data_IF_632669969276
#
_entry.id   IF_632669969276
#
_cell.length_a   1.000
_cell.length_b   1.000
_cell.length_c   1.000
_cell.angle_alpha   90.00
_cell.angle_beta   90.00
_cell.angle_gamma   90.00
#
_symmetry.space_group_name_H-M   'P 1'
#
loop_
_entity.id
_entity.type
_entity.pdbx_description
1 polymer ?
#
# COMPACT_ATOMS: atom_id res chain seq x y z
N UNK A 1 14.90 3.70 -3.45
CA UNK A 1 14.76 3.81 -2.39
C UNK A 1 15.78 2.29 -1.50
N UNK A 2 16.08 1.16 -2.61
CA UNK A 2 17.01 0.40 -2.09
C UNK A 2 17.93 -0.29 -2.85
N UNK A 3 18.25 -1.25 -3.17
CA UNK A 3 19.12 -1.97 -4.06
C UNK A 3 18.67 -2.55 -5.40
N UNK A 4 17.23 -2.48 -5.30
CA UNK A 4 16.41 -2.69 -6.11
C UNK A 4 16.64 -1.68 -7.65
N UNK A 5 16.60 -2.11 -8.65
CA UNK A 5 16.53 -0.73 -10.03
C UNK A 5 15.05 -0.49 -9.96
N UNK A 6 13.82 -0.88 -9.08
CA UNK A 6 12.73 -0.80 -9.81
C UNK A 6 11.66 -0.58 -8.17
N UNK A 7 11.55 0.08 -7.65
CA UNK A 7 10.53 0.13 -6.65
C UNK A 7 9.25 1.08 -6.82
N UNK A 8 9.10 1.63 -7.83
CA UNK A 8 7.98 2.70 -8.22
C UNK A 8 8.05 2.64 -9.99
N UNK A 9 7.02 2.73 -10.43
CA UNK A 9 7.21 3.25 -11.73
C UNK A 9 6.31 4.12 -12.54
N UNK A 10 6.55 5.04 -12.98
CA UNK A 10 5.70 5.80 -13.86
C UNK A 10 5.66 5.45 -15.10
N UNK A 11 4.59 5.38 -15.29
CA UNK A 11 4.34 5.30 -17.14
C UNK A 11 3.39 6.22 -17.95
N UNK A 12 3.90 6.55 -18.87
CA UNK A 12 3.19 8.06 -19.70
C UNK A 12 1.90 8.05 -20.68
N UNK A 13 1.19 6.63 -19.70
CA UNK A 13 -0.02 6.14 -20.17
C UNK A 13 -1.46 7.13 -19.98
N UNK A 14 -2.33 7.09 -21.10
CA UNK A 14 -3.79 8.22 -20.53
C UNK A 14 -4.55 7.40 -19.23
N UNK A 15 -3.87 8.36 -18.07
CA UNK A 15 -5.02 7.85 -16.94
C UNK A 15 -3.95 8.08 -15.90
N UNK A 16 -4.05 9.05 -14.86
CA UNK A 16 -3.81 9.36 -13.80
C UNK A 16 -4.31 8.51 -12.74
N UNK A 17 -4.05 7.04 -12.85
CA UNK A 17 -3.90 6.39 -12.07
C UNK A 17 -3.38 4.96 -11.58
N UNK A 18 -3.65 3.79 -10.95
CA UNK A 18 -2.73 2.88 -10.58
C UNK A 18 -2.30 2.19 -12.06
N UNK A 19 -1.58 2.12 -12.33
CA UNK A 19 -0.58 1.39 -13.85
C UNK A 19 -0.78 -0.16 -13.85
N UNK A 20 -0.16 -0.41 -12.18
CA UNK A 20 -0.24 -2.01 -11.62
C UNK A 20 0.12 -1.92 -10.18
N UNK A 21 -0.16 -3.33 -9.34
CA UNK A 21 0.57 -3.60 -8.61
C UNK A 21 1.28 -4.50 -8.38
N UNK A 22 2.76 -4.51 -8.13
CA UNK A 22 3.40 -5.75 -8.10
C UNK A 22 3.83 -6.65 -6.76
N UNK A 23 4.02 -7.95 -6.66
CA UNK A 23 4.47 -8.71 -5.97
C UNK A 23 5.25 -9.69 -5.71
N UNK A 24 6.26 -9.26 -5.39
CA UNK A 24 7.92 -10.72 -5.33
C UNK A 24 6.96 -11.73 -4.42
N UNK A 25 7.43 -13.17 -5.68
CA UNK A 25 7.61 -14.57 -5.21
C UNK A 25 9.13 -14.69 -4.53
N UNK A 26 9.30 -15.84 -3.79
CA UNK A 26 10.26 -15.99 -3.55
C UNK A 26 11.32 -17.52 -4.48
N UNK A 27 10.81 -18.06 -5.36
CA UNK A 27 10.92 -19.44 -6.39
C UNK A 27 9.88 -18.92 -7.85
N UNK A 28 10.82 -19.62 -8.93
CA UNK A 28 10.23 -19.39 -10.60
C UNK A 28 9.23 -20.19 -9.93
N UNK A 29 9.16 -21.29 -9.64
CA UNK A 29 8.11 -22.51 -9.70
C UNK A 29 6.73 -21.62 -8.98
N UNK A 30 6.99 -20.73 -8.17
CA UNK A 30 5.83 -20.36 -7.90
C UNK A 30 4.72 -19.54 -8.52
N UNK A 31 5.84 -18.61 -9.71
CA UNK A 31 4.72 -18.51 -11.19
C UNK A 31 3.75 -19.07 -11.57
N UNK A 32 4.72 -20.56 -11.97
CA UNK A 32 3.39 -21.29 -12.21
C UNK A 32 2.80 -21.94 -11.39
N UNK A 33 2.56 -21.76 -10.01
CA UNK A 33 1.69 -22.31 -9.28
C UNK A 33 0.34 -21.45 -9.03
N UNK A 34 1.03 -19.77 -9.12
CA UNK A 34 -0.39 -18.79 -9.15
C UNK A 34 -0.76 -19.08 -10.03
N UNK A 35 -0.22 -19.50 -11.38
CA UNK A 35 -1.10 -18.99 -12.62
C UNK A 35 -2.11 -20.22 -12.46
N UNK A 36 -1.71 -21.31 -12.66
CA UNK A 36 -2.47 -22.59 -12.35
C UNK A 36 -3.54 -22.34 -11.69
N UNK A 37 -3.19 -21.90 -10.65
CA UNK A 37 -4.30 -21.47 -9.61
C UNK A 37 -5.28 -20.57 -9.80
N UNK A 38 -5.06 -19.65 -10.54
CA UNK A 38 -5.69 -18.52 -11.06
C UNK A 38 -6.56 -18.80 -12.26
N UNK A 39 -5.63 -19.76 -12.93
CA UNK A 39 -6.72 -20.31 -13.94
C UNK A 39 -7.68 -21.37 -13.75
N UNK A 40 -7.17 -22.10 -12.65
CA UNK A 40 -8.51 -23.16 -12.44
C UNK A 40 -9.56 -22.22 -11.59
N UNK A 41 -9.84 -20.96 -11.92
CA UNK A 41 -10.67 -20.06 -11.15
C UNK A 41 -10.93 -19.19 -12.46
N UNK A 42 -11.46 -19.78 -13.68
CA UNK A 42 -10.98 -19.03 -15.04
C UNK A 42 -10.86 -17.23 -15.09
N UNK A 43 -9.42 -17.34 -14.37
CA UNK A 43 -8.99 -15.91 -14.30
C UNK A 43 -7.71 -16.13 -15.26
N UNK A 44 -7.66 -15.16 -16.32
CA UNK A 44 -6.87 -15.21 -17.33
C UNK A 44 -5.61 -14.52 -16.78
N UNK A 45 -4.30 -15.87 -16.77
CA UNK A 45 -3.38 -15.08 -16.88
C UNK A 45 -2.22 -14.88 -17.78
N UNK A 46 -1.65 -13.93 -17.92
CA UNK A 46 -0.31 -13.52 -18.92
C UNK A 46 0.78 -14.26 -18.54
N UNK A 47 1.87 -14.22 -19.22
CA UNK A 47 3.11 -14.84 -19.15
C UNK A 47 3.73 -13.66 -19.77
N UNK A 48 4.60 -12.43 -18.94
CA UNK A 48 5.57 -11.29 -19.18
C UNK A 48 6.40 -12.02 -20.37
N UNK A 49 6.51 -11.31 -21.59
CA UNK A 49 7.74 -11.84 -22.23
C UNK A 49 8.84 -11.14 -22.16
N UNK A 50 10.28 -11.11 -22.59
CA UNK A 50 11.68 -10.50 -22.33
C UNK A 50 11.62 -9.16 -22.11
N UNK A 51 10.81 -8.17 -23.01
CA UNK A 51 11.12 -7.23 -23.40
C UNK A 51 10.21 -6.22 -22.02
N UNK A 52 9.08 -7.14 -21.63
CA UNK A 52 8.29 -7.28 -20.30
C UNK A 52 9.46 -7.01 -18.80
N UNK A 53 9.62 -8.27 -18.89
CA UNK A 53 10.61 -8.31 -17.67
C UNK A 53 11.63 -7.04 -17.71
N UNK A 54 12.47 -6.97 -19.27
CA UNK A 54 12.99 -6.13 -19.26
C UNK A 54 12.72 -4.80 -18.47
N UNK A 55 11.87 -3.84 -19.04
CA UNK A 55 11.21 -2.73 -18.47
C UNK A 55 10.71 -2.94 -17.14
N UNK A 56 10.14 -4.52 -16.90
CA UNK A 56 9.86 -4.05 -14.68
C UNK A 56 11.74 -4.39 -14.27
N UNK A 57 12.52 -4.40 -14.68
CA UNK A 57 13.74 -5.31 -14.16
C UNK A 57 13.61 -6.27 -13.45
N UNK A 58 12.91 -7.15 -13.68
CA UNK A 58 12.21 -9.03 -13.23
C UNK A 58 12.85 -9.73 -14.10
N UNK A 59 13.30 -11.08 -13.76
CA UNK A 59 13.82 -11.98 -14.23
C UNK A 59 12.80 -12.46 -14.85
N UNK A 60 11.79 -12.59 -14.50
CA UNK A 60 9.96 -13.29 -14.99
C UNK A 60 9.21 -12.86 -14.26
N UNK A 61 7.73 -12.97 -14.83
CA UNK A 61 6.69 -11.95 -14.40
C UNK A 61 5.55 -12.57 -14.77
N UNK A 62 4.48 -12.88 -13.90
CA UNK A 62 2.92 -13.07 -14.92
C UNK A 62 2.09 -11.96 -14.11
N UNK A 63 1.09 -11.56 -14.83
CA UNK A 63 0.11 -10.61 -14.73
C UNK A 63 -1.74 -11.21 -15.11
N UNK A 64 -1.91 -10.45 -14.13
CA UNK A 64 -3.71 -10.79 -14.26
C UNK A 64 -4.62 -9.68 -13.58
N UNK A 65 -5.67 -9.56 -14.10
CA UNK A 65 -6.23 -8.88 -13.29
C UNK A 65 -7.44 -9.33 -11.90
N UNK A 66 -7.14 -8.14 -10.81
CA UNK A 66 -8.21 -8.58 -9.53
C UNK A 66 -9.73 -8.25 -10.40
N UNK A 67 -10.58 -9.37 -9.26
CA UNK A 67 -12.01 -9.00 -10.01
C UNK A 67 -12.53 -6.90 -9.84
N UNK A 68 -12.05 -6.06 -9.74
CA UNK A 68 -11.85 -5.42 -10.45
C UNK A 68 -11.51 -4.44 -11.62
N UNK A 69 -10.55 -5.06 -11.64
CA UNK A 69 -9.84 -5.15 -13.12
C UNK A 69 -8.29 -4.48 -12.80
N UNK A 70 -8.21 -4.15 -11.69
CA UNK A 70 -6.73 -4.03 -11.41
C UNK A 70 -6.26 -4.68 -11.98
N UNK A 71 -4.80 -4.44 -12.04
CA UNK A 71 -3.63 -5.10 -12.79
C UNK A 71 -2.72 -5.54 -11.67
N UNK A 72 -2.48 -6.74 -11.43
CA UNK A 72 -1.65 -7.26 -10.40
C UNK A 72 -0.29 -7.70 -11.42
N UNK A 73 0.60 -8.03 -10.82
CA UNK A 73 1.89 -8.77 -11.53
C UNK A 73 2.41 -9.17 -10.16
N UNK A 74 3.07 -10.87 -10.57
CA UNK A 74 3.82 -11.23 -9.82
C UNK A 74 4.97 -11.41 -10.53
N UNK A 75 6.35 -11.53 -9.50
CA UNK A 75 7.47 -11.20 -10.39
C UNK A 75 8.34 -12.25 -9.06
N UNK A 76 9.41 -12.84 -10.35
CA UNK A 76 10.17 -13.46 -9.83
C UNK A 76 11.63 -12.49 -10.20
N UNK A 77 12.52 -12.75 -8.45
CA UNK A 77 14.38 -12.50 -8.99
C UNK A 77 14.11 -10.78 -9.30
N UNK A 78 13.64 -9.81 -8.51
CA UNK A 78 13.66 -8.11 -9.06
C UNK A 78 15.34 -8.00 -9.26
N UNK A 79 15.99 -7.35 -10.54
CA UNK A 79 17.55 -6.97 -10.27
C UNK A 79 17.90 -6.08 -9.43
N UNK A 80 19.12 -6.23 -8.61
CA UNK A 80 19.49 -5.27 -8.17
C UNK A 80 20.33 -4.48 -9.22
N UNK A 81 20.88 -3.00 -8.24
CA UNK A 81 21.47 -2.60 -8.72
C UNK A 81 22.89 -2.81 -7.76
N UNK A 82 24.26 -1.85 -8.72
CA UNK A 82 25.41 -2.72 -8.22
C UNK A 82 25.88 -1.19 -7.30
N UNK A 83 25.15 0.26 -7.47
CA UNK A 83 25.36 1.52 -7.57
C UNK A 83 23.92 1.53 -5.92
N UNK A 84 24.66 2.21 -4.41
CA UNK A 84 23.47 2.07 -3.43
C UNK A 84 22.70 3.59 -3.91
N UNK A 85 21.39 3.36 -3.44
CA UNK A 85 20.57 4.46 -3.81
C UNK A 85 20.85 5.86 -2.97
N UNK A 86 21.22 6.68 -3.74
CA UNK A 86 21.12 7.97 -3.33
C UNK A 86 19.80 8.81 -3.44
N UNK A 87 19.55 9.45 -2.36
CA UNK A 87 17.97 10.05 -2.57
C UNK A 87 18.72 11.51 -2.63
N UNK A 88 17.61 12.27 -3.24
CA UNK A 88 17.67 13.84 -3.79
C UNK A 88 17.91 14.69 -2.21
N UNK A 89 17.61 14.46 -1.81
CA UNK A 89 16.93 15.14 -0.19
C UNK A 89 18.30 14.56 1.03
N UNK A 90 18.76 14.72 1.64
CA UNK A 90 19.23 13.93 2.52
C UNK A 90 18.44 13.43 4.02
N UNK A 91 18.07 12.39 3.66
CA UNK A 91 17.21 11.61 4.39
C UNK A 91 17.57 10.07 4.61
N UNK A 92 17.73 9.81 5.80
CA UNK A 92 18.27 8.67 7.02
C UNK A 92 17.97 7.18 5.35
N UNK A 93 16.83 7.52 4.73
CA UNK A 93 16.51 6.16 3.57
C UNK A 93 15.45 5.50 3.77
N UNK A 94 14.88 4.75 3.13
CA UNK A 94 13.60 3.79 3.32
C UNK A 94 13.71 2.47 4.39
N UNK A 95 13.08 2.28 4.68
CA UNK A 95 12.60 0.73 5.59
C UNK A 95 12.06 -0.23 4.55
N UNK A 96 12.96 -0.60 3.81
CA UNK A 96 12.51 -1.95 2.69
C UNK A 96 12.83 -3.01 2.39
N UNK A 97 13.75 -3.64 1.72
CA UNK A 97 13.99 -5.42 2.25
C UNK A 97 13.14 -6.21 2.42
N UNK A 98 13.12 -6.98 2.79
CA UNK A 98 12.27 -7.98 3.05
C UNK A 98 10.69 -7.89 3.22
N UNK A 99 10.20 -6.22 3.56
CA UNK A 99 9.17 -5.85 3.86
C UNK A 99 8.87 -5.12 2.62
N UNK A 100 9.34 -5.23 1.44
CA UNK A 100 8.79 -4.57 0.18
C UNK A 100 9.11 -3.06 0.06
N UNK A 101 8.64 -2.51 -0.98
CA UNK A 101 8.43 -1.05 -0.82
C UNK A 101 7.54 0.24 0.43
N UNK A 102 7.06 -1.05 0.94
CA UNK A 102 5.69 0.14 1.98
C UNK A 102 4.33 -0.92 1.86
N UNK A 103 3.36 -0.18 1.49
CA UNK A 103 1.91 -0.66 1.53
C UNK A 103 1.28 0.33 0.19
N UNK A 104 0.71 -0.95 -0.42
CA UNK A 104 -0.59 0.21 -1.00
C UNK A 104 -2.20 -0.06 -1.06
N UNK A 105 -2.99 1.15 -0.79
CA UNK A 105 -4.43 0.96 -0.88
C UNK A 105 -5.15 0.98 -1.93
N UNK A 106 -6.37 0.20 -1.82
CA UNK A 106 -7.37 0.26 -3.10
C UNK A 106 -8.94 0.76 -2.35
N UNK A 107 -9.38 1.42 -3.18
CA UNK A 107 -10.48 1.89 -2.87
C UNK A 107 -11.51 0.24 -4.25
N UNK A 108 -12.18 0.25 -3.12
CA UNK A 108 -13.18 -0.89 -3.60
C UNK A 108 -14.66 -0.57 -3.81
N UNK A 109 -15.26 -1.44 -4.61
CA UNK A 109 -16.64 -1.16 -5.50
C UNK A 109 -17.16 -2.42 -4.47
N UNK A 110 -16.49 -3.82 -4.77
CA UNK A 110 -17.51 -4.96 -4.00
C UNK A 110 -16.56 -5.78 -3.40
N UNK A 111 -16.38 -5.03 -2.19
CA UNK A 111 -15.43 -5.80 -0.87
C UNK A 111 -15.85 -7.24 -0.65
N UNK A 112 -16.96 -7.62 -0.53
CA UNK A 112 -16.86 -9.21 -0.48
C UNK A 112 -16.11 -9.71 -1.71
N UNK A 113 -16.18 -9.45 -3.06
CA UNK A 113 -15.27 -10.44 -4.04
C UNK A 113 -14.14 -10.22 -3.78
N UNK A 114 -13.66 -8.60 -4.05
CA UNK A 114 -12.12 -8.33 -3.52
C UNK A 114 -11.06 -9.12 -2.82
N UNK A 115 -11.70 -9.24 -1.45
CA UNK A 115 -11.63 -9.65 0.16
C UNK A 115 -11.40 -11.25 -0.35
N UNK A 116 -11.99 -12.18 -0.98
CA UNK A 116 -11.90 -13.75 -1.14
C UNK A 116 -10.59 -13.91 -1.92
N UNK A 117 -10.76 -12.96 -2.84
CA UNK A 117 -9.63 -12.87 -4.03
C UNK A 117 -8.07 -13.01 -3.85
N UNK A 118 -7.75 -11.54 -2.74
CA UNK A 118 -6.36 -12.01 -2.07
C UNK A 118 -6.42 -12.29 -1.16
N UNK A 119 -7.15 -13.08 0.10
CA UNK A 119 -7.00 -14.01 0.82
C UNK A 119 -7.03 -15.69 0.51
N UNK A 120 -7.49 -15.84 -0.44
CA UNK A 120 -8.34 -17.49 -0.65
C UNK A 120 -7.33 -17.68 -2.17
N UNK A 121 -7.24 -17.01 -3.06
CA UNK A 121 -6.63 -17.29 -4.46
C UNK A 121 -5.26 -16.98 -4.31
N UNK A 122 -5.01 -15.61 -4.03
CA UNK A 122 -3.71 -15.50 -3.94
C UNK A 122 -2.97 -15.86 -2.59
N UNK A 123 -3.52 -15.90 -1.32
CA UNK A 123 -3.06 -16.41 -0.09
C UNK A 123 -2.41 -15.24 0.95
N UNK A 124 -2.85 -14.32 0.67
CA UNK A 124 -2.53 -12.95 1.59
C UNK A 124 -3.26 -12.81 3.16
N UNK A 125 -2.69 -13.06 3.87
CA UNK A 125 -3.22 -12.97 5.53
C UNK A 125 -3.95 -11.65 5.88
N UNK A 126 -4.84 -11.86 6.43
CA UNK A 126 -5.21 -10.80 7.20
C UNK A 126 -4.81 -10.06 8.26
N UNK A 127 -4.66 -8.82 8.35
CA UNK A 127 -3.79 -8.25 9.67
C UNK A 127 -4.92 -7.82 10.59
N UNK A 128 -5.71 -6.92 10.46
CA UNK A 128 -6.39 -7.09 10.94
C UNK A 128 -8.13 -6.59 9.67
N UNK A 129 -9.43 -5.87 10.28
CA UNK A 129 -9.88 -5.37 9.76
C UNK A 129 -11.18 -5.04 10.11
N UNK A 130 -12.18 -4.03 9.42
CA UNK A 130 -12.73 -2.63 10.12
C UNK A 130 -13.87 -3.22 9.06
N UNK A 131 -15.52 -3.87 10.14
CA UNK A 131 -16.67 -3.69 9.13
C UNK A 131 -17.75 -2.57 9.11
N UNK A 132 -16.98 -1.53 10.08
CA UNK A 132 -18.21 -0.24 10.63
C UNK A 132 -17.30 0.52 11.06
N UNK A 133 -18.05 1.89 10.88
CA UNK A 133 -18.68 2.51 10.20
C UNK A 133 -18.25 2.16 8.55
N UNK A 134 -17.04 1.68 8.36
CA UNK A 134 -16.55 1.72 6.72
C UNK A 134 -15.63 0.44 7.09
N UNK A 135 -15.71 -0.66 5.89
CA UNK A 135 -15.34 -1.88 5.38
C UNK A 135 -14.31 -1.36 5.41
N UNK A 136 -12.89 -1.87 6.00
CA UNK A 136 -11.41 -1.89 5.63
C UNK A 136 -10.83 -3.44 5.45
N UNK A 137 -9.64 -3.66 5.02
CA UNK A 137 -8.92 -5.28 5.27
C UNK A 137 -7.92 -4.76 4.96
N UNK A 138 -6.69 -5.31 5.69
CA UNK A 138 -5.45 -5.12 5.80
C UNK A 138 -4.29 -6.35 5.71
N UNK A 139 -3.92 -6.91 4.29
CA UNK A 139 -3.11 -8.00 4.05
C UNK A 139 -1.74 -7.78 4.84
N UNK A 140 -1.35 -8.96 5.42
CA UNK A 140 0.26 -8.84 4.92
C UNK A 140 0.75 -10.05 4.31
N UNK A 141 1.99 -10.10 3.76
CA UNK A 141 2.39 -11.10 3.07
C UNK A 141 4.22 -11.10 3.85
N UNK A 142 4.86 -10.66 4.60
CA UNK A 142 5.71 -10.60 5.16
C UNK A 142 5.90 -9.78 6.67
N UNK A 143 6.73 -9.64 7.43
CA UNK A 143 6.64 -8.81 8.72
C UNK A 143 5.87 -7.59 8.75
N UNK A 144 5.85 -6.48 7.46
CA UNK A 144 5.40 -5.48 7.71
C UNK A 144 3.77 -6.01 7.92
N UNK A 145 3.08 -5.03 8.94
CA UNK A 145 1.15 -5.06 9.45
C UNK A 145 0.44 -4.97 8.33
N UNK A 146 1.02 -4.45 7.23
CA UNK A 146 0.03 -4.76 6.10
C UNK A 146 1.15 -4.03 4.73
N UNK A 147 1.06 -4.94 3.40
CA UNK A 147 1.60 -4.74 1.79
C UNK A 147 0.47 -4.02 1.16
N UNK A 148 -0.77 -4.53 1.56
CA UNK A 148 -1.86 -3.89 0.65
C UNK A 148 -3.46 -3.74 1.67
N UNK A 149 -4.38 -2.82 1.33
CA UNK A 149 -5.61 -2.71 2.00
C UNK A 149 -6.86 -2.32 0.71
N UNK A 150 -7.59 -2.56 1.24
CA UNK A 150 -8.84 -2.26 1.00
C UNK A 150 -9.83 -1.74 1.38
N UNK A 151 -10.00 -0.77 0.87
CA UNK A 151 -10.89 0.30 1.31
C UNK A 151 -12.53 0.27 0.43
N UNK A 152 -13.77 -0.67 1.15
CA UNK A 152 -14.77 -0.55 0.49
C UNK A 152 -15.64 0.77 0.88
N UNK A 153 -15.06 1.24 -0.24
CA UNK A 153 -15.82 3.03 -0.34
C UNK A 153 -17.60 3.33 -1.62
N UNK A 154 -17.29 2.15 -2.21
CA UNK A 154 -18.27 2.13 -3.11
C UNK A 154 -17.73 2.63 -4.49
N UNK A 155 -16.43 2.75 -4.56
CA UNK A 155 -15.66 3.33 -5.65
C UNK A 155 -14.47 2.30 -5.95
N UNK A 156 -13.99 2.31 -7.27
CA UNK A 156 -12.96 1.90 -7.94
C UNK A 156 -11.71 2.62 -7.95
N UNK A 157 -10.42 2.59 -7.69
CA UNK A 157 -9.71 3.74 -7.29
C UNK A 157 -8.30 3.19 -6.63
N UNK A 158 -7.59 3.80 -6.75
CA UNK A 158 -6.01 4.18 -5.95
C UNK A 158 -6.56 5.01 -5.23
N UNK A 159 -6.33 4.60 -3.86
CA UNK A 159 -6.33 5.30 -2.82
C UNK A 159 -4.76 6.15 -2.46
N UNK A 160 -3.84 5.78 -2.13
CA UNK A 160 -2.13 5.63 -1.76
C UNK A 160 -1.45 4.49 -2.10
N UNK A 161 -0.31 4.76 -2.16
CA UNK A 161 0.35 4.04 -1.39
C UNK A 161 1.66 4.61 -0.62
N UNK A 162 2.14 3.70 0.42
CA UNK A 162 2.91 4.66 1.85
C UNK A 162 4.67 4.46 1.51
N UNK A 163 5.68 5.05 1.69
CA UNK A 163 6.88 5.12 1.98
C UNK A 163 7.31 5.16 3.53
N UNK A 164 8.16 4.40 3.94
CA UNK A 164 8.37 4.20 4.95
C UNK A 164 9.77 4.66 5.51
N UNK A 165 10.26 5.99 6.04
CA UNK A 165 11.58 6.53 6.18
C UNK A 165 12.27 5.83 7.42
N UNK A 166 13.29 5.53 7.65
CA UNK A 166 14.77 5.16 8.74
C UNK A 166 14.46 6.24 9.69
N UNK A 167 14.02 7.70 9.85
CA UNK A 167 13.80 8.32 11.31
C UNK A 167 12.48 9.18 11.11
N UNK A 168 12.19 9.59 12.04
CA UNK A 168 10.76 10.20 12.13
C UNK A 168 11.27 11.69 11.51
N UNK A 169 12.07 12.12 12.05
CA UNK A 169 13.00 13.78 11.35
C UNK A 169 12.99 13.67 9.47
N UNK A 170 12.89 12.85 9.11
CA UNK A 170 12.79 12.73 7.63
C UNK A 170 11.16 12.98 7.19
N UNK A 171 10.32 12.39 7.81
CA UNK A 171 8.79 12.87 7.84
C UNK A 171 8.59 14.05 8.05
N UNK A 172 9.08 14.64 9.43
CA UNK A 172 8.71 15.93 9.77
C UNK A 172 9.60 16.95 8.90
N UNK A 173 10.95 17.33 8.38
CA UNK A 173 10.80 17.56 7.00
C UNK A 173 10.12 17.54 5.67
N UNK A 174 9.80 16.51 5.48
CA UNK A 174 8.71 16.19 4.56
C UNK A 174 7.84 16.80 4.60
N UNK A 175 6.80 16.88 5.94
CA UNK A 175 5.84 17.47 5.94
C UNK A 175 6.09 19.00 6.12
N UNK A 176 7.05 19.48 6.52
CA UNK A 176 7.16 21.42 6.45
C UNK A 176 7.76 20.90 4.68
N UNK A 177 8.03 20.75 4.32
CA UNK A 177 8.09 20.87 2.46
C UNK A 177 6.78 20.53 2.03
N UNK A 178 6.28 20.08 2.22
CA UNK A 178 4.88 19.82 1.87
C UNK A 178 3.43 21.08 2.23
N UNK A 179 3.61 21.46 3.51
CA UNK A 179 2.75 22.43 4.25
C UNK A 179 2.26 23.90 3.77
N UNK A 180 3.59 24.19 3.18
CA UNK A 180 3.93 25.39 2.67
C UNK A 180 3.11 25.57 1.24
N UNK A 181 2.88 24.14 0.08
CA UNK A 181 2.32 24.32 -0.97
C UNK A 181 0.51 24.40 -0.71
N UNK A 182 -0.05 25.01 -1.86
CA UNK A 182 -1.38 25.08 -1.10
C UNK A 182 -2.05 23.88 -1.83
N UNK A 183 -3.34 23.54 -0.73
CA UNK A 183 -3.79 21.96 -0.86
C UNK A 183 -2.94 20.67 -1.44
N UNK A 184 -1.65 20.70 -0.49
CA UNK A 184 -0.89 19.17 -0.82
C UNK A 184 -1.14 18.62 0.31
N UNK A 185 -1.51 18.95 1.23
CA UNK A 185 -1.55 17.95 2.31
C UNK A 185 -3.36 17.50 2.55
N UNK A 186 -3.21 16.27 2.32
CA UNK A 186 -4.74 15.41 1.96
C UNK A 186 -4.69 15.39 3.51
N UNK A 187 -3.64 14.53 4.61
CA UNK A 187 -3.75 14.10 6.45
C UNK A 187 -2.70 14.86 6.65
N UNK A 188 -2.89 15.59 7.82
CA UNK A 188 -1.88 16.03 8.78
C UNK A 188 -1.00 15.09 9.33
N UNK A 189 0.04 15.64 10.08
CA UNK A 189 0.71 14.63 10.88
C UNK A 189 -0.43 13.93 12.00
N UNK A 190 -0.29 12.61 12.18
CA UNK A 190 -0.96 11.81 12.98
C UNK A 190 -0.48 10.16 13.08
N UNK A 191 -0.99 9.80 13.88
CA UNK A 191 -0.54 7.97 14.94
C UNK A 191 -1.81 7.41 14.12
N UNK A 192 -1.66 6.26 13.24
CA UNK A 192 -2.18 5.19 13.26
C UNK A 192 -2.64 4.32 14.59
N UNK A 193 -3.72 3.47 14.99
CA UNK A 193 -4.19 3.05 15.92
C UNK A 193 -3.98 1.52 15.23
N UNK A 194 -4.25 0.91 14.54
CA UNK A 194 -3.71 -0.12 13.99
C UNK A 194 -2.20 -0.66 13.72
N UNK A 195 -1.14 -0.02 12.78
CA UNK A 195 0.02 -0.12 12.62
C UNK A 195 1.11 0.71 13.29
N UNK A 196 0.37 1.45 13.97
CA UNK A 196 1.24 2.35 14.39
C UNK A 196 2.06 3.17 14.13
N UNK A 197 1.49 3.18 12.49
CA UNK A 197 2.66 4.23 11.60
C UNK A 197 2.11 5.83 12.17
N UNK A 198 3.80 6.94 12.37
CA UNK A 198 3.41 7.90 12.51
C UNK A 198 3.25 8.51 10.96
N UNK A 199 2.53 8.98 10.30
CA UNK A 199 2.51 9.70 8.63
C UNK A 199 1.58 10.71 9.19
N UNK A 200 1.86 11.32 7.68
CA UNK A 200 1.07 12.49 6.90
C UNK A 200 1.15 11.93 5.40
N UNK A 201 -0.20 12.55 4.77
CA UNK A 201 -0.33 12.57 3.19
C UNK A 201 -0.62 13.48 2.37
N UNK A 202 0.03 13.64 1.42
CA UNK A 202 0.62 14.06 0.38
C UNK A 202 -0.57 13.79 -0.94
N UNK A 203 -1.42 15.29 -1.42
CA UNK A 203 -1.69 14.99 -2.54
C UNK A 203 -0.58 15.00 -4.12
N UNK A 204 -0.51 13.68 -4.76
CA UNK A 204 -0.23 13.94 -5.79
C UNK A 204 -0.57 15.10 -7.18
N UNK A 205 0.03 15.15 -8.00
CA UNK A 205 -0.82 15.83 -9.30
C UNK A 205 -1.43 14.66 -10.13
N UNK A 206 -1.78 13.39 -10.13
CA UNK A 206 -2.79 12.68 -9.84
C UNK A 206 -3.59 12.57 -9.51
N UNK A 207 -3.89 13.12 -8.05
CA UNK A 207 -4.90 13.04 -7.32
C UNK A 207 -4.97 11.97 -6.44
N UNK A 208 -3.86 11.24 -6.89
CA UNK A 208 -3.72 9.97 -5.23
C UNK A 208 -3.06 10.75 -4.22
N UNK A 209 -2.84 9.61 -2.91
CA UNK A 209 -1.97 9.88 -1.41
C UNK A 209 -0.85 10.01 -1.68
N UNK A 210 0.41 10.20 -1.02
CA UNK A 210 1.62 9.36 -0.50
C UNK A 210 1.67 9.67 0.59
N UNK A 211 1.33 8.57 1.65
CA UNK A 211 1.50 8.56 3.05
C UNK A 211 3.23 8.07 3.39
N UNK A 212 3.60 9.59 3.74
CA UNK A 212 4.90 9.35 4.15
C UNK A 212 4.98 9.28 5.75
N UNK A 213 5.82 7.91 6.42
CA UNK A 213 5.61 7.24 7.23
C UNK A 213 6.75 7.06 8.35
N UNK A 214 6.77 6.63 9.22
CA UNK A 214 7.98 6.67 10.31
C UNK A 214 7.13 5.52 11.25
N UNK A 215 8.18 4.45 12.06
CA UNK A 215 7.35 3.37 12.83
C UNK A 215 5.94 2.50 12.80
N UNK A 216 6.20 2.24 11.97
CA UNK A 216 5.12 0.97 11.76
C UNK A 216 5.30 -0.24 12.30
N UNK A 217 3.99 -0.74 13.13
CA UNK A 217 4.72 -2.06 13.78
C UNK A 217 5.13 -2.85 12.53
N UNK A 218 6.13 -4.03 13.17
CA UNK A 218 6.25 -5.02 12.84
C UNK A 218 5.37 -6.48 13.43
N UNK A 219 5.33 -7.40 12.12
CA UNK A 219 4.41 -8.58 13.01
C UNK A 219 4.84 -9.46 12.30
N UNK A 220 4.93 -10.93 13.73
CA UNK A 220 5.57 -12.34 13.07
C UNK A 220 4.50 -13.07 11.76
N UNK A 221 4.56 -13.08 10.98
CA UNK A 221 3.67 -13.48 9.96
C UNK A 221 2.91 -15.16 10.63
N UNK A 222 4.06 -15.60 11.15
CA UNK A 222 3.68 -16.69 11.46
C UNK A 222 2.65 -16.89 13.12
N UNK A 223 2.89 -16.26 13.87
CA UNK A 223 2.00 -16.41 15.54
C UNK A 223 0.94 -15.22 15.26
N UNK A 224 0.76 -14.05 14.23
CA UNK A 224 -0.15 -13.13 14.16
C UNK A 224 -1.55 -13.75 13.92
N UNK A 225 -2.74 -13.04 14.85
CA UNK A 225 -3.88 -13.29 14.32
C UNK A 225 -4.48 -12.52 13.96
N UNK A 226 -5.37 -12.34 12.92
CA UNK A 226 -6.11 -11.44 12.74
C UNK A 226 -7.42 -11.28 13.82
N UNK A 227 -7.88 -9.57 13.78
CA UNK A 227 -8.81 -9.32 14.91
C UNK A 227 -9.67 -7.82 13.74
N UNK A 228 -10.51 -7.81 14.61
CA UNK A 228 -11.70 -6.87 13.98
C UNK A 228 -11.18 -5.48 14.66
N UNK A 229 -10.96 -4.51 14.32
CA UNK A 229 -10.79 -3.41 15.49
C UNK A 229 -11.93 -2.32 15.06
N UNK A 230 -12.24 -1.32 16.26
CA UNK A 230 -13.48 -0.71 16.45
C UNK A 230 -13.30 0.29 17.05
N UNK A 231 -11.86 0.43 17.22
CA UNK A 231 -11.08 2.17 17.19
C UNK A 231 -11.34 2.96 15.63
N UNK A 232 -11.10 4.39 16.21
CA UNK A 232 -10.64 5.17 15.22
C UNK A 232 -9.55 4.95 14.90
N UNK A 233 -9.32 5.36 13.23
CA UNK A 233 -8.17 5.34 12.64
C UNK A 233 -7.24 5.65 12.82
N UNK A 234 -6.95 6.36 14.18
CA UNK A 234 -5.75 7.22 14.22
C UNK A 234 -5.62 7.66 15.71
N UNK A 235 -4.57 7.38 16.70
CA UNK A 235 -5.09 7.82 18.31
C UNK A 235 -4.84 9.47 18.07
N UNK A 236 -4.44 10.10 17.16
CA UNK A 236 -4.19 11.22 17.34
C UNK A 236 -3.84 11.72 15.55
N UNK A 237 -3.97 13.28 15.49
CA UNK A 237 -3.66 13.95 14.04
C UNK A 237 -4.48 13.22 13.02
N UNK A 238 -4.19 13.21 11.49
CA UNK A 238 -4.78 12.82 10.35
C UNK A 238 -5.94 13.26 10.53
N UNK A 239 -6.01 14.78 10.41
CA UNK A 239 -6.81 15.74 10.05
C UNK A 239 -6.85 15.30 8.46
N UNK A 240 -8.56 15.23 7.75
CA UNK A 240 -8.57 14.81 6.19
C UNK A 240 -8.58 16.68 5.39
N UNK A 241 -7.65 17.45 5.20
CA UNK A 241 -8.08 18.45 4.85
C UNK A 241 -8.40 18.69 3.70
N UNK A 242 -8.46 17.96 3.06
CA UNK A 242 -9.29 17.42 1.37
C UNK A 242 -10.98 16.49 1.69
N UNK A 243 -11.16 16.57 2.89
CA UNK A 243 -12.70 16.54 2.93
C UNK A 243 -13.75 18.20 3.53
N UNK A 244 -14.90 17.94 3.19
CA UNK A 244 -15.53 19.04 3.80
C UNK A 244 -15.34 18.89 5.16
N UNK A 245 -15.86 20.22 6.10
CA UNK A 245 -15.69 20.26 7.66
C UNK A 245 -16.46 19.18 8.33
N UNK A 246 -17.70 19.03 8.12
CA UNK A 246 -18.93 17.99 8.45
C UNK A 246 -18.15 16.90 7.98
N UNK A 247 -17.60 16.62 6.68
CA UNK A 247 -17.17 15.15 6.86
C UNK A 247 -16.05 14.74 8.45
N UNK A 248 -15.32 15.75 8.17
CA UNK A 248 -13.82 15.86 9.01
C UNK A 248 -14.30 15.58 10.26
N UNK A 249 -15.39 16.65 10.94
CA UNK A 249 -15.99 16.39 12.07
C UNK A 249 -16.09 15.12 12.47
N UNK A 250 -17.01 14.29 11.81
CA UNK A 250 -17.18 12.65 12.07
C UNK A 250 -15.87 11.90 12.89
N UNK A 251 -15.12 11.95 11.53
CA UNK A 251 -13.59 11.49 11.68
C UNK A 251 -12.86 12.04 13.40
N UNK A 252 -12.56 13.47 13.29
CA UNK A 252 -12.29 14.09 14.61
C UNK A 252 -13.22 13.33 15.45
N UNK A 253 -14.53 13.22 15.65
CA UNK A 253 -15.12 12.84 16.73
C UNK A 253 -14.63 11.67 17.33
N UNK A 254 -14.90 10.44 16.38
CA UNK A 254 -14.10 9.29 16.32
C UNK A 254 -12.27 8.91 16.92
N UNK A 255 -11.97 9.65 16.23
CA UNK A 255 -10.72 10.24 17.41
C UNK A 255 -10.40 10.54 18.65
N UNK A 256 -11.17 11.24 18.92
CA UNK A 256 -11.27 11.94 20.63
C UNK A 256 -12.19 10.82 21.41
N UNK A 257 -13.07 9.95 20.77
CA UNK A 257 -13.74 9.15 21.46
C UNK A 257 -12.47 8.08 21.29
N UNK A 258 -11.51 7.65 20.61
CA UNK A 258 -10.40 6.74 20.49
C UNK A 258 -9.33 7.15 21.78
N UNK A 259 -9.24 8.49 22.05
CA UNK A 259 -8.27 9.08 23.06
C UNK A 259 -8.48 9.15 24.26
N UNK A 260 -9.94 8.69 24.27
CA UNK A 260 -10.90 8.75 25.96
C UNK A 260 -11.06 7.83 26.58
N UNK A 261 -10.70 6.30 25.76
CA UNK A 261 -10.20 5.00 26.42
C UNK A 261 -8.87 4.74 26.43
#
# INVERSE_FOLDING_TARGET
MDDHKQRLAITGDTGDSLAFVGFEVDKKEDLQTYAAKLESKNIKVTLGNSSYSDKRFVQELIHFNDPQGNRVEMVYNPMKDTEPFKPSRPISGFKTGALGMGHVVLHVKDFNKVVPFYRDILGFKISDYSNTPISLCFFHINGRHHSLALFGSGKIGFHHFMVEYNSLDDVGQGYDLVQYKDNAIAYTMGRHTNDYMTSFYSITPSGFFVENGWGGRIIDPSTWKSHETFEGPSFWGHERLYLPDEERMKFRNKRLDTAAK
#
